data_IF_758184814686
#
_entry.id   IF_758184814686
#
_cell.length_a   1.000
_cell.length_b   1.000
_cell.length_c   1.000
_cell.angle_alpha   90.00
_cell.angle_beta   90.00
_cell.angle_gamma   90.00
#
_symmetry.space_group_name_H-M   'P 1'
#
loop_
_entity.id
_entity.type
_entity.pdbx_description
1 polymer ?
#
# COMPACT_ATOMS: atom_id res chain seq x y z
N UNK A 1 -22.22 -17.79 -2.22
CA UNK A 1 -23.14 -16.75 -3.52
C UNK A 1 -22.69 -16.22 -4.08
N UNK A 2 -22.59 -15.67 -5.63
CA UNK A 2 -21.59 -14.32 -6.00
C UNK A 2 -21.41 -13.51 -5.87
N UNK A 3 -19.95 -13.17 -5.51
CA UNK A 3 -19.76 -12.04 -5.12
C UNK A 3 -20.29 -10.44 -5.24
N UNK A 4 -21.36 -9.67 -4.49
CA UNK A 4 -21.48 -8.58 -4.90
C UNK A 4 -20.28 -7.30 -5.03
N UNK A 5 -19.83 -7.03 -6.40
CA UNK A 5 -18.78 -5.78 -6.11
C UNK A 5 -19.69 -4.79 -6.01
N UNK A 6 -21.13 -4.47 -5.79
CA UNK A 6 -21.45 -3.27 -4.84
C UNK A 6 -21.47 -3.59 -3.25
N UNK A 7 -20.93 -4.24 -3.14
CA UNK A 7 -20.55 -4.70 -1.25
C UNK A 7 -18.94 -4.57 -0.94
N UNK A 8 -18.12 -4.12 -2.78
CA UNK A 8 -17.00 -3.95 -2.21
C UNK A 8 -16.53 -2.59 -2.30
N UNK A 9 -15.94 -1.66 -1.34
CA UNK A 9 -16.08 -0.64 -0.71
C UNK A 9 -14.84 0.06 -0.64
N UNK A 10 -14.66 1.78 -1.11
CA UNK A 10 -13.32 2.16 -1.01
C UNK A 10 -13.46 3.26 0.23
N UNK A 11 -11.96 3.45 0.68
CA UNK A 11 -11.89 4.52 1.93
C UNK A 11 -11.09 5.29 2.07
N UNK A 12 -10.90 6.31 2.57
CA UNK A 12 -9.37 7.06 2.69
C UNK A 12 -8.83 6.53 3.77
N UNK A 13 -7.56 6.97 3.98
CA UNK A 13 -6.92 6.77 5.36
C UNK A 13 -7.47 8.26 6.47
N UNK A 14 -7.23 8.16 7.98
CA UNK A 14 -7.67 8.96 8.59
C UNK A 14 -6.87 9.91 8.53
N UNK A 15 -5.93 10.22 7.96
CA UNK A 15 -4.74 11.40 7.51
C UNK A 15 -4.75 11.45 6.14
N UNK A 16 -4.00 12.75 5.59
CA UNK A 16 -3.52 12.69 4.36
C UNK A 16 -2.11 12.02 4.11
N UNK A 17 -1.70 11.98 5.00
CA UNK A 17 -0.61 11.27 4.98
C UNK A 17 -0.66 9.85 5.16
N UNK A 18 -1.76 8.84 4.84
CA UNK A 18 -2.00 7.90 5.40
C UNK A 18 -2.86 7.39 6.59
N UNK A 19 -2.32 6.38 7.03
CA UNK A 19 -2.01 5.72 8.12
C UNK A 19 -3.64 4.82 8.14
N UNK A 20 -4.45 4.28 9.10
CA UNK A 20 -5.29 3.53 9.09
C UNK A 20 -6.62 3.86 8.38
N UNK A 21 -7.19 2.81 8.34
CA UNK A 21 -8.67 3.26 7.97
C UNK A 21 -9.62 3.91 8.06
N UNK A 22 -9.94 4.80 7.28
CA UNK A 22 -11.73 5.87 8.06
C UNK A 22 -12.54 5.67 7.20
N UNK A 23 -13.17 4.68 8.08
CA UNK A 23 -14.93 4.16 7.35
C UNK A 23 -15.66 5.41 7.74
N UNK A 24 -15.47 6.11 7.82
CA UNK A 24 -16.70 7.31 7.54
C UNK A 24 -16.08 8.50 6.07
N UNK A 25 -14.78 7.80 5.87
CA UNK A 25 -14.30 8.71 4.55
C UNK A 25 -14.61 7.85 3.45
N UNK A 26 -15.61 7.20 2.41
CA UNK A 26 -16.04 6.44 1.66
C UNK A 26 -15.54 7.44 0.82
N UNK A 27 -14.71 6.94 -0.20
CA UNK A 27 -14.48 7.08 -1.78
C UNK A 27 -15.52 6.35 -2.52
N UNK A 28 -15.93 7.19 -3.53
CA UNK A 28 -16.99 6.54 -4.76
C UNK A 28 -16.20 6.98 -6.34
N UNK A 29 -15.98 6.26 -7.13
CA UNK A 29 -15.75 6.16 -8.28
C UNK A 29 -16.32 7.07 -9.27
N UNK A 30 -15.47 7.64 -10.02
CA UNK A 30 -16.34 8.90 -11.06
C UNK A 30 -16.68 10.35 -9.89
N UNK A 31 -16.28 10.40 -8.91
CA UNK A 31 -16.07 11.77 -8.64
C UNK A 31 -14.58 12.49 -8.49
N UNK A 32 -15.16 13.77 -9.11
CA UNK A 32 -13.89 14.49 -9.19
C UNK A 32 -12.88 14.99 -8.32
N UNK A 33 -11.70 14.85 -7.92
CA UNK A 33 -11.02 15.29 -7.37
C UNK A 33 -11.06 14.35 -5.62
N UNK A 34 -11.74 13.29 -5.60
CA UNK A 34 -11.91 12.63 -4.37
C UNK A 34 -10.99 11.71 -4.17
N UNK A 35 -9.63 11.64 -5.07
CA UNK A 35 -8.25 10.90 -4.88
C UNK A 35 -7.08 11.41 -4.83
N UNK A 36 -7.27 12.44 -6.22
CA UNK A 36 -6.31 13.42 -5.98
C UNK A 36 -6.86 14.52 -6.38
N UNK A 37 -6.14 16.02 -6.12
CA UNK A 37 -6.73 16.96 -6.26
C UNK A 37 -6.17 17.62 -7.25
N UNK A 38 -6.82 18.68 -8.38
CA UNK A 38 -6.56 19.39 -9.35
C UNK A 38 -5.36 19.84 -8.89
N UNK A 39 -4.07 19.56 -9.89
CA UNK A 39 -2.98 19.95 -10.08
C UNK A 39 -2.77 21.48 -11.03
N UNK A 40 -2.12 22.21 -9.71
CA UNK A 40 -2.08 24.02 -10.45
C UNK A 40 -1.10 23.88 -11.28
N UNK A 41 -1.13 25.21 -12.19
CA UNK A 41 -0.10 26.00 -13.11
C UNK A 41 1.03 25.41 -12.55
N UNK A 42 1.26 26.22 -11.29
CA UNK A 42 2.90 26.46 -10.84
C UNK A 42 3.26 24.73 -10.00
N UNK A 43 2.37 23.59 -10.12
CA UNK A 43 2.75 22.65 -9.94
C UNK A 43 3.36 21.85 -11.55
N UNK A 44 2.41 22.20 -12.33
CA UNK A 44 2.60 21.51 -13.99
C UNK A 44 4.15 22.25 -14.45
N UNK A 45 4.27 23.07 -13.93
CA UNK A 45 5.90 23.98 -14.18
C UNK A 45 7.16 23.31 -13.21
N UNK A 46 6.66 23.22 -12.44
CA UNK A 46 7.57 22.68 -11.41
C UNK A 46 7.78 21.03 -11.42
N UNK A 47 7.09 20.40 -11.92
CA UNK A 47 6.44 18.70 -11.70
C UNK A 47 5.77 18.75 -10.24
N UNK A 48 5.49 17.49 -10.50
CA UNK A 48 4.64 17.12 -9.18
C UNK A 48 5.25 15.54 -8.99
N UNK A 49 5.24 15.20 -7.73
CA UNK A 49 5.37 13.82 -7.33
C UNK A 49 3.91 13.67 -5.79
N UNK A 50 2.72 13.24 -6.10
CA UNK A 50 1.53 13.32 -4.99
C UNK A 50 1.26 11.58 -5.14
N UNK A 51 1.31 11.18 -3.31
CA UNK A 51 0.76 10.32 -3.40
C UNK A 51 -0.06 9.94 -2.46
N UNK A 52 -1.22 8.73 -2.50
CA UNK A 52 -2.79 8.42 -2.14
C UNK A 52 -2.36 7.64 -1.49
N UNK A 53 -3.14 7.01 -0.47
CA UNK A 53 -3.35 5.69 0.36
C UNK A 53 -5.07 5.64 -0.32
N UNK A 54 -5.10 4.69 -0.41
CA UNK A 54 -6.39 3.86 -0.36
C UNK A 54 -6.81 2.52 0.08
N UNK A 55 -8.20 2.56 0.79
CA UNK A 55 -8.13 0.99 1.08
C UNK A 55 -9.55 0.72 0.13
N UNK A 56 -9.52 -0.88 0.29
CA UNK A 56 -10.25 -1.52 -0.25
C UNK A 56 -11.20 -2.41 0.67
N UNK A 57 -12.61 -2.84 1.09
CA UNK A 57 -12.67 -3.24 2.14
C UNK A 57 -14.01 -4.06 1.45
N UNK A 58 -14.00 -5.68 1.89
CA UNK A 58 -14.96 -6.25 1.47
C UNK A 58 -16.22 -6.69 2.76
N UNK A 59 -17.44 -5.77 1.94
CA UNK A 59 -18.38 -5.98 2.91
C UNK A 59 -19.42 -7.07 2.90
N UNK A 60 -18.81 -8.37 2.21
CA UNK A 60 -19.99 -9.38 1.28
C UNK A 60 -19.98 -10.39 2.80
N UNK A 61 -20.67 -10.82 3.01
CA UNK A 61 -20.35 -12.19 4.07
C UNK A 61 -19.88 -12.87 3.76
N UNK A 62 -19.34 -13.20 2.50
CA UNK A 62 -18.27 -14.32 1.67
C UNK A 62 -16.45 -13.73 1.61
N UNK A 63 -15.77 -14.61 1.80
CA UNK A 63 -14.40 -13.62 1.31
C UNK A 63 -14.41 -13.43 -0.16
N UNK A 64 -13.47 -12.86 -0.39
CA UNK A 64 -13.14 -12.28 -1.52
C UNK A 64 -11.48 -12.80 -2.01
N UNK A 65 -11.21 -13.77 -2.83
CA UNK A 65 -9.96 -14.39 -2.89
C UNK A 65 -9.11 -14.25 -3.99
N UNK A 66 -7.84 -14.34 -4.02
CA UNK A 66 -7.28 -14.04 -5.43
C UNK A 66 -6.95 -12.68 -5.63
N UNK A 67 -7.39 -11.85 -5.02
CA UNK A 67 -7.86 -9.86 -5.51
C UNK A 67 -6.36 -9.35 -5.84
N UNK A 68 -6.21 -9.10 -6.59
CA UNK A 68 -5.25 -8.52 -7.42
C UNK A 68 -5.72 -7.24 -7.99
N UNK A 69 -4.77 -5.66 -7.94
CA UNK A 69 -5.02 -4.73 -8.50
C UNK A 69 -4.21 -3.98 -9.50
N UNK A 70 -4.62 -3.77 -10.72
CA UNK A 70 -3.58 -2.96 -11.82
C UNK A 70 -4.46 -2.02 -12.24
N UNK A 71 -3.62 -1.07 -13.08
CA UNK A 71 -4.27 0.23 -13.52
C UNK A 71 -4.80 -0.21 -15.34
N UNK A 72 -5.98 0.00 -15.14
CA UNK A 72 -6.72 -0.60 -16.51
C UNK A 72 -6.60 0.89 -17.49
N UNK A 73 -6.49 1.76 -16.79
CA UNK A 73 -6.45 3.57 -17.97
C UNK A 73 -5.55 4.10 -16.94
N UNK A 74 -4.19 4.59 -17.60
CA UNK A 74 -3.50 5.76 -17.48
C UNK A 74 -4.14 7.07 -17.37
N UNK A 75 -3.37 8.25 -16.82
CA UNK A 75 -3.72 9.67 -16.76
C UNK A 75 -3.28 9.59 -18.22
N UNK A 76 -4.00 11.06 -18.41
CA UNK A 76 -3.55 11.66 -19.80
C UNK A 76 -2.12 12.25 -19.84
N UNK A 77 -1.30 13.32 -21.07
CA UNK A 77 -0.57 14.29 -20.49
C UNK A 77 0.47 14.10 -20.22
N UNK A 78 1.18 12.87 -20.39
CA UNK A 78 2.38 12.65 -19.77
C UNK A 78 2.29 12.10 -18.63
N UNK A 79 1.07 12.33 -17.71
CA UNK A 79 1.30 11.79 -16.58
C UNK A 79 1.04 10.64 -16.17
N UNK A 80 1.63 9.95 -15.05
CA UNK A 80 1.70 8.83 -14.73
C UNK A 80 1.46 8.52 -13.29
N UNK A 81 0.45 7.45 -13.75
CA UNK A 81 0.18 6.12 -12.38
C UNK A 81 1.28 5.49 -11.75
N UNK A 82 1.22 5.00 -10.95
CA UNK A 82 1.86 4.01 -10.07
C UNK A 82 1.36 3.32 -9.20
N UNK A 83 1.34 1.76 -8.37
CA UNK A 83 0.58 1.75 -7.17
C UNK A 83 1.77 0.67 -6.68
N UNK A 84 1.32 0.63 -5.11
CA UNK A 84 1.82 -0.33 -4.23
C UNK A 84 0.82 -0.60 -3.33
N UNK A 85 1.30 -2.25 -2.71
CA UNK A 85 0.19 -3.34 -1.89
C UNK A 85 0.97 -2.57 -0.12
N UNK A 86 0.26 -2.26 0.42
CA UNK A 86 0.71 -2.21 1.87
C UNK A 86 -0.12 -2.45 3.19
N UNK A 87 0.25 -2.62 4.37
CA UNK A 87 -0.77 -2.92 5.56
C UNK A 87 -1.35 -1.17 5.72
N UNK A 88 -2.24 -1.44 6.98
CA UNK A 88 -2.70 -0.23 7.34
C UNK A 88 -2.08 0.74 8.08
N UNK A 89 -1.08 0.68 8.50
CA UNK A 89 -0.39 1.58 9.22
C UNK A 89 0.65 2.73 8.31
N UNK A 90 1.06 2.47 7.67
CA UNK A 90 1.97 2.91 6.56
C UNK A 90 1.98 4.63 6.56
N UNK A 91 3.18 5.03 6.88
CA UNK A 91 2.81 7.11 6.33
C UNK A 91 3.64 7.40 5.13
N UNK A 92 3.12 8.70 4.82
CA UNK A 92 4.05 8.86 3.48
C UNK A 92 5.29 9.31 3.91
N UNK A 93 5.60 10.28 5.04
CA UNK A 93 6.72 10.99 5.15
C UNK A 93 7.48 10.35 6.65
N UNK A 94 6.53 9.27 7.39
CA UNK A 94 7.12 9.01 8.99
C UNK A 94 7.44 7.89 8.72
N UNK A 95 8.35 7.03 9.50
CA UNK A 95 8.25 5.77 10.09
C UNK A 95 7.63 5.50 11.11
N UNK A 96 6.88 4.47 11.10
CA UNK A 96 5.74 3.53 12.49
C UNK A 96 6.55 2.66 13.11
N UNK A 97 6.67 2.92 14.61
CA UNK A 97 7.80 1.85 15.06
C UNK A 97 6.31 0.87 15.34
N UNK A 98 7.58 -0.23 15.06
CA UNK A 98 6.48 -1.68 15.17
C UNK A 98 6.94 -2.36 16.67
N UNK A 99 7.65 -2.01 17.64
CA UNK A 99 8.33 -2.44 18.46
C UNK A 99 9.46 -3.27 18.26
N UNK A 100 10.12 -4.92 18.67
CA UNK A 100 11.07 -5.14 18.91
C UNK A 100 10.56 -6.64 18.28
N UNK A 101 11.61 -7.43 17.47
CA UNK A 101 11.18 -8.34 16.86
C UNK A 101 12.56 -9.19 17.42
N UNK A 102 12.90 -10.61 17.50
CA UNK A 102 13.36 -11.47 17.72
C UNK A 102 13.43 -12.31 15.72
N UNK A 103 14.79 -12.27 15.84
CA UNK A 103 14.98 -12.96 14.19
C UNK A 103 14.78 -14.57 14.31
N UNK A 104 13.95 -15.29 14.04
CA UNK A 104 13.67 -16.70 14.25
C UNK A 104 15.27 -17.19 13.13
N UNK A 105 15.12 -16.67 11.94
CA UNK A 105 15.98 -16.75 10.74
C UNK A 105 16.46 -15.60 9.98
N UNK A 106 17.47 -15.25 9.46
CA UNK A 106 17.81 -14.40 8.65
C UNK A 106 16.64 -13.34 8.10
N UNK A 107 15.78 -13.95 7.30
CA UNK A 107 14.55 -13.54 6.93
C UNK A 107 12.81 -13.86 7.42
N UNK A 108 13.04 -14.23 8.90
CA UNK A 108 11.81 -14.53 9.57
C UNK A 108 11.80 -13.73 11.10
N UNK A 109 10.81 -13.00 11.24
CA UNK A 109 11.00 -12.31 12.50
C UNK A 109 10.14 -12.51 13.43
N UNK A 110 9.82 -12.65 15.04
CA UNK A 110 8.72 -12.82 15.71
C UNK A 110 8.55 -11.55 16.62
N UNK A 111 7.29 -10.70 16.23
CA UNK A 111 7.42 -9.52 16.74
C UNK A 111 7.02 -9.72 18.76
N UNK A 112 7.50 -8.73 19.28
CA UNK A 112 6.95 -8.64 20.64
C UNK A 112 5.59 -7.72 20.55
N UNK A 113 4.98 -7.12 19.88
CA UNK A 113 4.26 -6.75 19.83
C UNK A 113 2.98 -7.10 19.31
N UNK A 114 1.78 -6.30 19.59
CA UNK A 114 0.23 -6.92 18.84
C UNK A 114 0.33 -5.81 17.29
N UNK A 115 1.64 -5.36 17.36
CA UNK A 115 1.28 -4.49 15.59
C UNK A 115 1.55 -5.18 14.93
N UNK A 116 2.09 -6.27 14.47
CA UNK A 116 2.39 -7.48 13.46
C UNK A 116 0.95 -7.45 13.01
N UNK A 117 0.04 -7.39 13.61
CA UNK A 117 -1.46 -7.50 12.89
C UNK A 117 -2.01 -6.81 12.29
N UNK A 118 -1.22 -5.80 12.45
CA UNK A 118 -1.46 -4.52 11.14
C UNK A 118 -0.32 -4.49 9.91
N UNK A 119 0.58 -5.02 9.68
CA UNK A 119 1.68 -5.54 8.75
C UNK A 119 1.36 -6.42 8.14
N UNK A 120 1.18 -6.49 6.25
CA UNK A 120 0.77 -6.77 5.87
C UNK A 120 1.49 -6.90 4.99
N UNK A 121 1.93 -8.45 3.72
CA UNK A 121 2.78 -8.47 2.42
C UNK A 121 2.37 -7.15 1.44
N UNK A 122 3.45 -6.86 1.02
CA UNK A 122 3.84 -5.04 0.40
C UNK A 122 4.21 -4.53 1.26
N UNK A 123 4.34 -4.32 2.91
CA UNK A 123 4.74 -3.31 3.33
C UNK A 123 6.43 -3.55 3.47
N UNK A 124 7.03 -2.85 3.85
CA UNK A 124 8.40 -2.21 3.92
C UNK A 124 8.65 -2.10 5.33
N UNK A 125 9.67 -2.57 5.79
CA UNK A 125 10.53 -2.59 7.38
C UNK A 125 11.65 -2.70 7.08
N UNK A 126 12.15 -1.72 8.17
CA UNK A 126 14.13 -1.84 8.68
C UNK A 126 13.82 -1.76 10.07
N UNK A 127 15.47 -2.40 10.22
CA UNK A 127 15.60 -2.73 11.78
C UNK A 127 16.43 -1.10 11.91
N UNK A 128 15.59 -0.37 13.10
CA UNK A 128 15.93 0.63 13.57
C UNK A 128 16.81 0.58 14.67
N UNK A 129 17.72 -0.55 14.90
CA UNK A 129 18.63 -0.62 15.81
C UNK A 129 20.07 -0.07 15.20
N UNK A 130 19.96 -1.00 13.98
CA UNK A 130 21.23 -0.66 13.30
C UNK A 130 21.17 0.35 12.10
N UNK A 131 20.11 0.68 11.46
CA UNK A 131 19.59 1.73 10.06
C UNK A 131 18.61 2.76 11.24
N UNK A 132 19.07 3.70 11.44
CA UNK A 132 18.45 5.17 11.38
C UNK A 132 17.48 5.65 10.66
N UNK A 133 18.19 5.55 9.36
CA UNK A 133 17.67 6.55 8.33
C UNK A 133 16.55 5.60 7.47
N UNK A 134 16.53 4.54 7.90
CA UNK A 134 16.05 3.31 6.51
C UNK A 134 16.49 3.22 5.37
N UNK A 135 18.03 3.44 5.68
CA UNK A 135 18.71 3.10 4.40
C UNK A 135 18.41 1.27 3.69
N UNK A 136 17.70 0.66 4.58
CA UNK A 136 17.89 -1.13 4.58
C UNK A 136 16.73 -1.65 4.41
N UNK A 137 15.95 -0.96 3.54
CA UNK A 137 14.47 -1.83 4.06
C UNK A 137 13.75 -3.00 3.47
N UNK A 138 13.70 -3.75 3.44
CA UNK A 138 13.03 -4.86 3.09
C UNK A 138 11.37 -5.32 3.10
N UNK A 139 10.89 -5.91 2.02
CA UNK A 139 9.63 -6.24 1.52
C UNK A 139 9.25 -6.95 2.33
N UNK A 140 8.05 -7.03 3.01
CA UNK A 140 7.05 -8.33 3.84
C UNK A 140 7.04 -8.98 2.73
N UNK A 141 6.83 -10.11 3.11
CA UNK A 141 6.55 -11.21 1.88
C UNK A 141 5.32 -12.19 2.49
N UNK A 142 5.63 -12.20 4.07
CA UNK A 142 4.63 -13.10 4.37
C UNK A 142 4.40 -12.87 5.94
N UNK A 143 3.16 -12.85 6.93
CA UNK A 143 2.84 -12.60 8.21
C UNK A 143 1.85 -13.80 8.19
N UNK A 144 2.60 -14.54 9.46
CA UNK A 144 1.45 -15.75 9.69
C UNK A 144 0.93 -15.02 10.71
N UNK A 145 -0.48 -15.32 10.90
CA UNK A 145 -1.59 -15.31 11.63
C UNK A 145 -1.73 -15.89 13.03
N UNK A 146 -0.85 -17.24 12.87
CA UNK A 146 -1.03 -18.15 14.04
C UNK A 146 0.20 -17.75 15.23
N UNK A 147 1.28 -17.25 14.27
CA UNK A 147 2.83 -17.62 15.09
C UNK A 147 3.01 -16.39 14.99
N UNK A 148 2.32 -14.91 14.73
CA UNK A 148 2.93 -13.45 14.62
C UNK A 148 4.26 -13.16 14.14
N UNK A 149 4.61 -14.73 13.19
CA UNK A 149 6.05 -14.05 12.12
C UNK A 149 5.96 -13.50 10.96
N UNK A 150 6.81 -12.66 10.89
CA UNK A 150 7.21 -11.54 9.63
C UNK A 150 8.12 -12.25 8.86
N UNK A 151 7.65 -12.39 7.56
CA UNK A 151 8.79 -13.32 6.68
C UNK A 151 8.82 -12.17 5.40
N UNK A 152 10.36 -11.14 5.87
CA UNK A 152 10.69 -10.30 4.44
C UNK A 152 11.45 -11.18 3.38
N UNK A 153 11.27 -10.29 2.36
CA UNK A 153 12.19 -10.56 1.04
C UNK A 153 13.81 -11.22 1.05
N UNK A 154 14.65 -10.65 2.05
CA UNK A 154 15.79 -10.53 2.00
C UNK A 154 16.31 -9.98 3.31
N UNK A 155 17.51 -11.09 3.58
CA UNK A 155 17.97 -10.46 5.26
C UNK A 155 18.41 -8.72 5.86
N UNK A 156 18.17 -9.05 6.58
CA UNK A 156 18.71 -7.31 7.25
C UNK A 156 20.76 -7.30 7.44
N UNK A 157 21.11 -8.28 6.79
CA UNK A 157 22.71 -9.01 7.32
C UNK A 157 22.22 -10.07 8.14
N UNK A 158 23.21 -10.01 8.91
CA UNK A 158 23.88 -11.70 9.57
C UNK A 158 22.76 -11.71 10.91
N UNK A 159 21.92 -12.38 11.30
CA UNK A 159 21.27 -12.07 12.60
C UNK A 159 22.17 -11.91 14.05
N UNK A 160 22.00 -10.84 14.64
CA UNK A 160 22.72 -10.44 16.05
C UNK A 160 21.78 -10.91 17.38
N UNK A 161 22.43 -11.42 18.32
CA UNK A 161 22.00 -12.44 19.51
C UNK A 161 21.13 -10.77 19.64
N UNK A 162 19.76 -11.31 20.26
CA UNK A 162 19.21 -10.52 21.26
C UNK A 162 17.37 -9.85 20.34
N UNK A 163 16.71 -9.18 21.01
CA UNK A 163 15.35 -8.59 19.95
C UNK A 163 16.30 -7.32 19.18
N UNK A 164 15.35 -6.56 17.93
CA UNK A 164 15.56 -5.70 17.46
C UNK A 164 14.38 -4.69 17.35
N UNK A 165 15.12 -3.76 17.27
CA UNK A 165 13.72 -2.37 17.10
C UNK A 165 13.40 -2.55 15.45
N UNK A 166 12.11 -2.99 15.06
CA UNK A 166 11.52 -2.67 14.05
C UNK A 166 10.61 -1.47 13.29
N UNK A 167 10.64 -0.98 12.58
CA UNK A 167 9.96 0.01 12.03
C UNK A 167 9.02 -0.21 10.75
N UNK A 168 7.86 -0.13 10.05
CA UNK A 168 7.59 0.41 8.71
C UNK A 168 8.51 1.76 8.03
N UNK A 169 8.99 1.62 6.72
CA UNK A 169 9.56 2.74 5.84
C UNK A 169 7.96 3.40 6.06
N UNK A 170 8.46 4.82 5.51
CA UNK A 170 8.06 6.29 4.89
C UNK A 170 7.65 4.97 3.29
N UNK A 171 5.96 5.61 3.34
CA UNK A 171 5.77 4.97 1.83
C UNK A 171 6.40 5.47 0.28
N UNK A 172 6.82 6.62 0.53
CA UNK A 172 7.99 7.45 -0.42
C UNK A 172 9.41 6.57 -1.05
N UNK A 173 9.56 5.57 -0.09
CA UNK A 173 10.62 4.28 -0.19
C UNK A 173 10.36 3.22 -1.03
N UNK A 174 8.82 3.25 -0.93
CA UNK A 174 8.57 1.71 -1.24
C UNK A 174 8.54 1.54 -3.13
N UNK A 175 8.50 0.31 -3.03
CA UNK A 175 8.31 0.05 -4.84
C UNK A 175 7.26 0.36 -5.05
N UNK A 176 6.98 1.33 -6.43
CA UNK A 176 5.90 1.79 -7.10
C UNK A 176 6.08 1.18 -8.56
N UNK A 177 4.67 0.22 -8.75
CA UNK A 177 4.59 -0.28 -10.09
C UNK A 177 3.15 0.29 -10.93
N UNK A 178 3.32 0.05 -12.60
CA UNK A 178 2.28 0.21 -13.24
C UNK A 178 1.45 -1.14 -14.35
N UNK A 179 1.59 -1.85 -12.88
CA UNK A 179 0.54 -3.06 -14.06
C UNK A 179 -0.45 -2.93 -14.30
N UNK A 180 -0.53 -2.88 -15.71
CA UNK A 180 -1.37 -2.60 -16.52
C UNK A 180 -2.52 -3.81 -17.05
N UNK A 181 -2.57 -5.13 -16.49
CA UNK A 181 -3.73 -6.18 -16.66
C UNK A 181 -3.35 -6.88 -15.24
N UNK A 182 -4.54 -8.00 -15.45
CA UNK A 182 -4.32 -8.61 -14.27
C UNK A 182 -3.62 -9.77 -14.20
N UNK A 183 -2.59 -10.00 -14.87
CA UNK A 183 -1.95 -10.93 -14.65
C UNK A 183 -0.57 -10.47 -14.37
N UNK A 184 -0.48 -9.40 -14.87
CA UNK A 184 0.43 -8.72 -13.90
C UNK A 184 0.41 -7.85 -12.84
N UNK A 185 -1.04 -7.96 -12.35
CA UNK A 185 -1.67 -7.33 -11.12
C UNK A 185 -0.57 -7.42 -10.07
N UNK A 186 -0.78 -6.38 -8.78
CA UNK A 186 0.10 -6.85 -7.53
C UNK A 186 -1.17 -7.64 -7.02
N UNK A 187 -0.78 -8.71 -6.32
CA UNK A 187 -1.55 -9.51 -5.68
C UNK A 187 -1.74 -9.28 -4.01
N UNK A 188 -3.29 -8.79 -3.83
CA UNK A 188 -3.74 -8.21 -2.93
C UNK A 188 -4.12 -9.60 -1.88
N UNK A 189 -4.51 -10.63 -2.55
CA UNK A 189 -4.28 -11.94 -1.86
C UNK A 189 -6.25 -12.17 -1.18
N UNK A 190 -6.17 -12.69 -0.59
CA UNK A 190 -7.72 -13.19 -0.05
C UNK A 190 -8.36 -11.51 1.24
N UNK A 191 -9.46 -11.14 0.98
CA UNK A 191 -10.25 -10.28 1.78
C UNK A 191 -11.28 -10.88 2.00
N UNK A 192 -11.32 -10.78 3.54
CA UNK A 192 -12.21 -11.47 4.48
C UNK A 192 -13.54 -10.65 4.75
N UNK A 193 -14.56 -11.52 5.20
CA UNK A 193 -15.45 -10.25 5.18
C UNK A 193 -15.57 -9.38 6.09
N UNK A 194 -15.80 -8.39 5.97
CA UNK A 194 -15.46 -7.11 7.02
C UNK A 194 -14.04 -6.81 7.00
N UNK A 195 -12.84 -7.39 6.26
CA UNK A 195 -11.95 -6.79 6.53
C UNK A 195 -11.29 -5.82 5.38
N UNK A 196 -10.30 -4.84 5.09
CA UNK A 196 -9.69 -4.67 4.22
C UNK A 196 -8.43 -5.09 4.33
N UNK A 197 -8.08 -4.56 2.40
CA UNK A 197 -6.30 -4.09 2.63
C UNK A 197 -5.80 -2.57 1.71
N UNK A 198 -4.78 -2.56 1.93
CA UNK A 198 -4.41 -0.55 1.24
C UNK A 198 -3.74 -1.07 0.29
N UNK A 199 -3.43 0.34 -0.65
CA UNK A 199 -2.91 0.42 -1.78
C UNK A 199 -2.55 1.95 -1.95
N UNK A 200 -1.36 1.92 -2.12
CA UNK A 200 -0.48 3.28 -2.38
C UNK A 200 -0.51 3.89 -3.80
N UNK A 201 -0.69 4.63 -3.83
CA UNK A 201 -0.53 5.52 -5.36
C UNK A 201 0.34 6.73 -5.21
N UNK A 202 1.54 6.04 -6.36
CA UNK A 202 1.91 7.31 -6.89
C UNK A 202 1.37 8.17 -8.13
N UNK A 203 1.35 9.31 -7.95
CA UNK A 203 1.18 10.16 -9.50
C UNK A 203 2.40 10.88 -9.65
N UNK A 204 2.57 11.01 -10.87
CA UNK A 204 3.62 11.59 -10.93
C UNK A 204 3.61 12.66 -12.51
N UNK A 205 3.26 14.06 -12.34
CA UNK A 205 3.26 14.98 -13.23
C UNK A 205 4.75 15.63 -13.83
N UNK A 206 5.19 15.08 -14.75
CA UNK A 206 6.06 15.94 -15.31
C UNK A 206 6.33 17.64 -15.41
N UNK A 207 7.70 17.72 -15.14
CA UNK A 207 7.42 19.39 -15.57
C UNK A 207 6.99 19.93 -16.44
N UNK A 208 6.66 20.79 -16.71
CA UNK A 208 6.92 21.84 -18.65
C UNK A 208 5.23 21.33 -18.69
N UNK A 209 4.27 20.52 -18.65
CA UNK A 209 3.47 20.03 -19.40
C UNK A 209 2.06 21.04 -19.41
N UNK A 210 1.37 21.04 -20.14
CA UNK A 210 0.06 21.51 -20.48
C UNK A 210 -1.13 20.97 -19.63
N UNK A 211 -2.00 21.78 -19.18
CA UNK A 211 -2.92 21.64 -18.47
C UNK A 211 -4.13 20.91 -19.30
N UNK A 212 -4.54 19.36 -18.51
CA UNK A 212 -5.39 19.12 -19.25
C UNK A 212 -6.88 19.01 -18.46
N UNK A 213 -7.84 19.46 -19.15
CA UNK A 213 -9.39 19.16 -18.78
C UNK A 213 -9.63 17.73 -18.69
N UNK A 214 -10.52 17.07 -17.30
CA UNK A 214 -11.14 16.09 -17.48
C UNK A 214 -10.24 14.54 -17.25
N UNK A 215 -8.85 15.01 -16.90
CA UNK A 215 -7.70 13.83 -16.59
C UNK A 215 -8.01 12.98 -15.68
N UNK A 216 -8.11 11.85 -15.84
CA UNK A 216 -9.05 10.49 -15.52
C UNK A 216 -8.11 9.03 -15.61
N UNK A 217 -8.02 8.08 -14.36
CA UNK A 217 -6.92 7.08 -14.81
C UNK A 217 -8.59 5.83 -14.16
N UNK A 218 -7.87 4.67 -14.14
CA UNK A 218 -8.71 3.73 -13.97
C UNK A 218 -8.08 2.81 -13.08
N UNK A 219 -7.91 2.36 -11.57
CA UNK A 219 -7.62 1.10 -10.79
C UNK A 219 -8.97 0.14 -10.77
N UNK A 220 -8.48 -1.17 -11.32
CA UNK A 220 -9.26 -2.26 -10.72
C UNK A 220 -9.31 -3.45 -10.32
N UNK A 221 -9.71 -3.63 -9.05
CA UNK A 221 -9.70 -4.47 -8.15
C UNK A 221 -10.86 -5.73 -8.62
N UNK A 222 -10.31 -6.99 -8.96
CA UNK A 222 -10.59 -8.14 -9.25
C UNK A 222 -10.04 -9.98 -9.03
N UNK A 223 -10.97 -10.12 -8.48
CA UNK A 223 -10.39 -11.97 -8.77
C UNK A 223 -10.36 -12.46 -10.32
N UNK A 224 -9.59 -13.21 -10.64
CA UNK A 224 -9.16 -13.60 -12.05
C UNK A 224 -9.77 -15.27 -11.60
N UNK A 225 -9.76 -16.15 -12.74
CA UNK A 225 -10.23 -17.90 -13.08
C UNK A 225 -9.06 -18.38 -11.76
N UNK A 226 -9.37 -19.23 -11.10
CA UNK A 226 -9.00 -20.05 -10.20
C UNK A 226 -8.44 -20.97 -10.71
#
# INVERSE_FOLDING_TARGET
MPLSTASIKYYAPISEEGGNIDLSAPQTSSVSNNEFPNVTDEQRQNGLVDYRKQFVRNENVDYWESVRVWISSQPLAGDTLKICQTGSLSLLNATVSLGTATFVTATRMTFSSSLYQYIMPGDWIYNCTHDTEAATIRLVTYVSTTTGDVTVASAFGTPTSGPMLMALAPATRYLYTAPSSYGDGIVVGQINPNEYTAVWKQRTVPAFIDGFSGDQFTIIYGSGPV
#
